data_IF_993866409920
#
_entry.id   IF_993866409920
#
_cell.length_a   1.000
_cell.length_b   1.000
_cell.length_c   1.000
_cell.angle_alpha   90.00
_cell.angle_beta   90.00
_cell.angle_gamma   90.00
#
_symmetry.space_group_name_H-M   'P 1'
#
loop_
_entity.id
_entity.type
_entity.pdbx_description
1 polymer ?
#
# COMPACT_ATOMS: atom_id res chain seq x y z
N UNK A 1 1.65 2.83 -18.29
CA UNK A 1 1.33 3.81 -16.85
C UNK A 1 2.06 2.73 -15.91
N UNK A 2 1.72 1.67 -14.91
CA UNK A 2 2.32 1.34 -13.73
C UNK A 2 3.48 0.47 -13.94
N UNK A 3 3.26 -0.20 -15.14
CA UNK A 3 4.59 -1.12 -14.99
C UNK A 3 5.93 -0.23 -15.59
N UNK A 4 5.42 0.67 -16.65
CA UNK A 4 6.27 1.45 -17.07
C UNK A 4 7.22 2.63 -16.23
N UNK A 5 6.28 3.06 -14.66
CA UNK A 5 6.61 3.62 -14.06
C UNK A 5 7.93 2.95 -13.28
N UNK A 6 8.01 1.48 -13.30
CA UNK A 6 8.94 0.74 -12.67
C UNK A 6 10.39 0.83 -13.75
N UNK A 7 10.29 1.09 -14.66
CA UNK A 7 10.92 0.71 -15.34
C UNK A 7 11.93 2.49 -15.39
N UNK A 8 10.96 3.20 -15.07
CA UNK A 8 11.78 4.97 -14.45
C UNK A 8 12.12 4.70 -13.01
N UNK A 9 11.59 3.98 -12.41
CA UNK A 9 12.25 3.36 -10.68
C UNK A 9 13.34 3.12 -10.68
N UNK A 10 13.25 1.82 -11.75
CA UNK A 10 15.05 1.15 -11.90
C UNK A 10 15.78 1.90 -12.71
N UNK A 11 16.01 3.02 -13.39
CA UNK A 11 16.85 3.61 -14.15
C UNK A 11 16.94 4.91 -12.92
N UNK A 12 16.46 5.20 -11.78
CA UNK A 12 16.04 6.38 -10.76
C UNK A 12 17.50 5.58 -9.59
N UNK A 13 17.06 3.93 -9.51
CA UNK A 13 17.72 3.35 -8.70
C UNK A 13 19.19 3.55 -9.07
N UNK A 14 19.53 2.79 -10.44
CA UNK A 14 21.16 3.19 -10.69
C UNK A 14 21.64 4.77 -10.41
N UNK A 15 20.58 5.48 -10.75
CA UNK A 15 21.17 7.19 -10.61
C UNK A 15 21.34 7.19 -8.52
N UNK A 16 21.06 6.73 -7.70
CA UNK A 16 21.02 7.05 -6.36
C UNK A 16 20.95 5.15 -5.55
N UNK A 17 21.66 4.91 -5.95
CA UNK A 17 22.12 3.12 -5.24
C UNK A 17 21.89 3.41 -3.87
N UNK A 18 22.06 3.79 -2.80
CA UNK A 18 22.27 4.30 -1.50
C UNK A 18 20.59 4.36 -0.99
N UNK A 19 19.83 5.12 -1.74
CA UNK A 19 18.24 5.67 -1.45
C UNK A 19 17.52 4.18 -1.73
N UNK A 20 16.63 3.90 -1.03
CA UNK A 20 15.27 3.40 -0.92
C UNK A 20 14.53 4.01 -1.37
N UNK A 21 13.92 3.63 -2.38
CA UNK A 21 13.03 4.48 -2.93
C UNK A 21 11.77 3.63 -3.31
N UNK A 22 10.24 4.42 -2.41
CA UNK A 22 9.16 3.19 -2.56
C UNK A 22 8.31 4.56 -3.17
N UNK A 23 7.41 3.61 -4.17
CA UNK A 23 6.29 3.56 -5.04
C UNK A 23 5.35 3.74 -4.26
N UNK A 24 4.05 4.72 -4.45
CA UNK A 24 2.54 5.27 -4.09
C UNK A 24 2.25 4.35 -4.53
N UNK A 25 0.49 3.62 -4.39
CA UNK A 25 -0.36 3.50 -5.68
C UNK A 25 -1.52 3.78 -5.02
N UNK A 26 -2.78 4.23 -5.33
CA UNK A 26 -3.89 3.79 -5.24
C UNK A 26 -4.43 2.58 -5.46
N UNK A 27 -6.03 2.77 -5.44
CA UNK A 27 -6.72 1.59 -5.40
C UNK A 27 -6.43 1.20 -7.25
N UNK A 28 -6.31 1.87 -7.98
CA UNK A 28 -6.47 1.89 -9.17
C UNK A 28 -5.07 1.05 -9.98
N UNK A 29 -3.59 0.84 -8.57
CA UNK A 29 -2.57 0.08 -9.14
C UNK A 29 -2.40 -0.88 -8.68
N UNK A 30 -3.92 -1.90 -7.79
CA UNK A 30 -3.82 -2.82 -7.32
C UNK A 30 -4.34 -4.22 -8.31
N UNK A 31 -3.00 -3.88 -9.23
CA UNK A 31 -3.06 -5.32 -10.27
C UNK A 31 -2.27 -5.87 -10.01
N UNK A 32 -2.18 -7.23 -10.48
CA UNK A 32 -1.95 -8.25 -10.09
C UNK A 32 0.36 -8.12 -11.02
N UNK A 33 0.11 -7.71 -12.27
CA UNK A 33 1.32 -7.63 -13.30
C UNK A 33 1.97 -6.38 -12.64
N UNK A 34 1.42 -5.59 -11.44
CA UNK A 34 2.43 -4.43 -10.56
C UNK A 34 2.68 -5.87 -9.68
N UNK A 35 2.22 -6.65 -8.81
CA UNK A 35 2.87 -7.22 -7.46
C UNK A 35 4.03 -8.03 -8.05
N UNK A 36 4.49 -8.83 -9.57
CA UNK A 36 4.90 -9.76 -10.09
C UNK A 36 5.74 -9.35 -10.65
N UNK A 37 6.08 -7.82 -11.02
CA UNK A 37 7.03 -7.28 -11.99
C UNK A 37 8.39 -7.00 -11.08
N UNK A 38 9.46 -7.64 -12.04
CA UNK A 38 11.25 -7.67 -11.06
C UNK A 38 11.24 -6.06 -11.01
N UNK A 39 11.81 -6.18 -9.47
CA UNK A 39 12.49 -4.55 -8.92
C UNK A 39 13.57 -4.69 -8.91
N UNK A 40 14.82 -3.61 -8.89
CA UNK A 40 15.47 -3.74 -8.26
C UNK A 40 15.41 -3.48 -6.79
N UNK A 41 16.88 -4.31 -6.04
CA UNK A 41 17.16 -4.35 -4.43
C UNK A 41 16.71 -2.45 -4.26
N UNK A 42 15.95 -2.46 -3.31
CA UNK A 42 15.72 -1.01 -2.48
C UNK A 42 14.24 -0.45 -2.88
N UNK A 43 13.81 -1.11 -3.91
CA UNK A 43 12.52 -0.60 -4.68
C UNK A 43 11.63 -1.00 -4.12
N UNK A 44 10.34 -0.53 -3.56
CA UNK A 44 9.79 -0.87 -2.74
C UNK A 44 7.87 -0.24 -2.95
N UNK A 45 6.60 -1.09 -2.70
CA UNK A 45 5.74 -0.61 -3.18
C UNK A 45 5.23 -0.32 -1.77
N UNK A 46 4.15 0.59 -2.45
CA UNK A 46 3.01 1.06 -0.63
C UNK A 46 1.56 0.61 -2.03
N UNK A 47 0.48 -0.12 -2.12
CA UNK A 47 -0.41 0.04 -2.34
C UNK A 47 -1.79 -0.35 -2.02
N UNK A 48 -2.80 0.65 -2.45
CA UNK A 48 -3.84 0.39 -1.78
C UNK A 48 -4.45 -0.75 -1.52
N UNK A 49 -5.12 -1.93 -1.43
CA UNK A 49 -5.45 -2.60 -1.80
C UNK A 49 -7.15 -2.05 -2.19
N UNK A 50 -7.61 -3.10 -3.57
CA UNK A 50 -9.03 -2.87 -4.00
C UNK A 50 -9.38 -4.00 -4.24
N UNK A 51 -8.39 -5.02 -4.16
CA UNK A 51 -9.37 -6.28 -4.10
C UNK A 51 -9.17 -7.27 -2.90
N UNK A 52 -10.15 -8.67 -2.41
CA UNK A 52 -9.98 -9.18 -1.65
C UNK A 52 -9.04 -10.42 -2.32
N UNK A 53 -7.84 -10.34 -2.31
CA UNK A 53 -6.82 -11.25 -2.39
C UNK A 53 -6.78 -12.54 -1.87
N UNK A 54 -6.72 -13.88 -2.68
CA UNK A 54 -6.67 -14.87 -1.69
C UNK A 54 -5.18 -15.02 -0.84
N UNK A 55 -4.83 -15.19 -0.07
CA UNK A 55 -3.73 -15.21 1.14
C UNK A 55 -3.75 -17.02 1.20
N UNK A 56 -2.20 -16.77 1.39
CA UNK A 56 -1.92 -18.23 2.37
C UNK A 56 -1.99 -18.28 3.75
N UNK A 57 -2.38 -17.45 4.10
CA UNK A 57 -3.24 -17.94 5.81
C UNK A 57 -4.26 -18.86 5.48
N UNK A 58 -4.61 -19.11 7.11
CA UNK A 58 -5.95 -19.62 7.38
C UNK A 58 -7.08 -18.98 6.94
N UNK A 59 -6.79 -18.09 7.22
CA UNK A 59 -8.44 -16.62 6.75
C UNK A 59 -8.51 -16.77 5.42
N UNK A 60 -8.08 -17.63 4.61
CA UNK A 60 -7.77 -16.89 3.09
C UNK A 60 -7.92 -15.85 2.37
N UNK A 61 -7.96 -15.42 2.75
CA UNK A 61 -8.71 -13.86 2.02
C UNK A 61 -8.11 -12.57 2.74
N UNK A 62 -7.45 -11.54 1.61
CA UNK A 62 -6.82 -10.30 2.27
C UNK A 62 -7.45 -9.67 3.53
N UNK A 63 -8.70 -9.33 3.37
CA UNK A 63 -9.31 -8.45 4.57
C UNK A 63 -9.30 -9.38 5.69
N UNK A 64 -9.83 -10.70 5.75
CA UNK A 64 -10.14 -11.44 6.97
C UNK A 64 -8.68 -12.07 7.10
N UNK A 65 -7.59 -11.73 7.05
CA UNK A 65 -6.51 -12.25 7.25
C UNK A 65 -5.67 -10.97 7.99
N UNK A 66 -5.98 -10.10 7.30
CA UNK A 66 -5.65 -8.51 8.45
C UNK A 66 -6.97 -8.17 9.97
N UNK A 67 -7.59 -8.98 9.17
CA UNK A 67 -8.57 -8.31 10.61
C UNK A 67 -8.21 -9.01 11.80
N UNK A 68 -7.91 -10.53 11.29
CA UNK A 68 -7.68 -11.32 12.28
C UNK A 68 -6.19 -11.37 12.82
N UNK A 69 -5.61 -10.69 12.66
CA UNK A 69 -4.05 -10.08 13.30
C UNK A 69 -4.73 -9.03 14.38
N UNK A 70 -4.02 -9.42 15.98
CA UNK A 70 -3.73 -8.75 16.83
C UNK A 70 -3.88 -6.76 16.43
N UNK A 71 -4.19 -5.94 16.99
CA UNK A 71 -4.18 -4.84 17.15
C UNK A 71 -2.79 -4.18 17.38
N UNK A 72 -2.08 -3.75 16.58
CA UNK A 72 -0.09 -3.35 16.85
C UNK A 72 -0.73 -2.35 17.57
N UNK A 73 -1.94 -1.32 17.53
CA UNK A 73 -2.12 0.08 18.81
C UNK A 73 -3.09 1.12 17.62
N UNK A 74 -3.21 2.06 18.07
CA UNK A 74 -4.58 3.07 17.73
C UNK A 74 -3.52 4.26 16.97
N UNK A 75 -3.84 4.80 16.27
CA UNK A 75 -3.67 6.15 16.15
C UNK A 75 -5.04 6.97 15.71
N UNK A 76 -4.79 8.49 15.69
CA UNK A 76 -5.76 9.48 15.40
C UNK A 76 -5.35 10.05 14.16
N UNK A 77 -6.39 10.29 13.31
CA UNK A 77 -5.76 11.50 12.21
C UNK A 77 -7.16 12.57 12.43
N UNK A 78 -6.81 13.80 11.67
CA UNK A 78 -7.47 14.82 11.49
C UNK A 78 -8.12 15.04 10.41
N UNK A 79 -9.47 14.42 9.96
CA UNK A 79 -10.59 14.48 8.98
C UNK A 79 -10.47 15.66 8.56
N UNK A 80 -10.42 16.89 7.68
CA UNK A 80 -11.02 18.08 7.15
C UNK A 80 -12.51 18.13 6.88
N UNK A 81 -13.16 19.44 7.22
CA UNK A 81 -14.02 18.91 6.69
C UNK A 81 -14.10 19.07 5.14
N UNK A 82 -15.45 18.53 4.66
CA UNK A 82 -15.95 18.69 3.03
C UNK A 82 -17.20 19.04 2.69
N UNK A 83 -17.57 18.77 1.64
CA UNK A 83 -19.12 19.50 1.25
C UNK A 83 -20.32 19.21 1.73
N UNK A 84 -20.60 17.67 2.68
CA UNK A 84 -20.86 17.16 3.62
C UNK A 84 -20.83 16.70 4.91
N UNK A 85 -19.34 16.99 5.50
CA UNK A 85 -19.00 16.18 6.00
C UNK A 85 -17.82 17.91 6.80
N UNK A 86 -18.66 17.46 8.49
CA UNK A 86 -17.79 18.24 9.38
C UNK A 86 -16.35 17.78 9.51
N UNK A 87 -15.60 18.82 10.13
CA UNK A 87 -13.92 18.90 10.42
C UNK A 87 -14.07 17.59 11.52
N UNK A 88 -13.57 15.95 11.80
CA UNK A 88 -13.56 15.46 12.87
C UNK A 88 -12.04 14.66 13.08
N UNK A 89 -12.47 14.28 14.14
CA UNK A 89 -11.32 13.22 14.76
C UNK A 89 -12.06 12.02 14.23
N UNK A 90 -10.70 11.01 13.47
CA UNK A 90 -11.08 9.56 13.46
C UNK A 90 -9.80 8.83 14.07
N UNK A 91 -10.47 7.76 14.81
CA UNK A 91 -9.37 7.26 15.74
C UNK A 91 -9.50 5.97 14.87
N UNK A 92 -7.98 5.69 14.18
CA UNK A 92 -7.78 4.27 13.53
C UNK A 92 -7.31 2.96 14.32
N UNK A 93 -7.65 1.91 13.94
CA UNK A 93 -6.69 0.50 14.77
C UNK A 93 -5.77 0.37 13.71
N UNK A 94 -4.67 0.12 13.97
CA UNK A 94 -3.22 -0.52 12.84
C UNK A 94 -3.46 -2.34 13.24
N UNK A 95 -3.09 -2.54 11.99
CA UNK A 95 -2.87 -4.29 11.79
C UNK A 95 -1.66 -4.08 11.21
N UNK A 96 -1.10 -5.41 10.91
CA UNK A 96 0.09 -5.39 9.79
C UNK A 96 0.89 -7.12 10.29
#
# INVERSE_FOLDING_TARGET
KWLEGIEHLAALKARCPDTRIVATGDRESDVYEVFVAERPAGVDWLVRAAWDRRTAHPERYLWDTVTATAPMGETELQAPAQRNAAKRTARLTVRC
#
